data_IF_456796872657
#
_entry.id   IF_456796872657
#
_cell.length_a   1.000
_cell.length_b   1.000
_cell.length_c   1.000
_cell.angle_alpha   90.00
_cell.angle_beta   90.00
_cell.angle_gamma   90.00
#
_symmetry.space_group_name_H-M   'P 1'
#
loop_
_entity.id
_entity.type
_entity.pdbx_description
1 polymer ?
#
# COMPACT_ATOMS: atom_id res chain seq x y z
N UNK A 1 -5.98 -15.59 3.66
CA UNK A 1 -7.23 -15.08 2.38
C UNK A 1 -6.94 -13.99 1.80
N UNK A 2 -6.55 -13.40 0.70
CA UNK A 2 -6.55 -12.28 0.04
C UNK A 2 -7.95 -12.05 -0.70
N UNK A 3 -8.20 -11.00 0.18
CA UNK A 3 -9.64 -9.92 0.12
C UNK A 3 -9.91 -9.40 -1.19
N UNK A 4 -11.19 -9.89 -2.22
CA UNK A 4 -11.68 -9.46 -3.14
C UNK A 4 -13.29 -9.44 -3.13
N UNK A 5 -13.84 -8.25 -4.04
CA UNK A 5 -14.90 -8.46 -4.43
C UNK A 5 -15.70 -9.62 -4.19
N UNK A 6 -15.46 -10.64 -4.79
CA UNK A 6 -15.98 -11.97 -4.61
C UNK A 6 -15.81 -12.75 -3.61
N UNK A 7 -14.96 -12.46 -2.16
CA UNK A 7 -14.79 -13.15 -1.14
C UNK A 7 -15.23 -12.36 -0.08
N UNK A 8 -15.41 -10.72 -0.29
CA UNK A 8 -15.20 -9.77 1.07
C UNK A 8 -16.45 -10.10 2.00
N UNK A 9 -17.49 -10.67 1.77
CA UNK A 9 -18.54 -11.41 2.00
C UNK A 9 -18.04 -12.46 3.78
N UNK A 10 -17.48 -13.47 3.07
CA UNK A 10 -16.91 -14.15 3.71
C UNK A 10 -15.95 -14.44 4.45
N UNK A 11 -15.34 -12.81 4.97
CA UNK A 11 -14.12 -13.21 6.08
C UNK A 11 -14.46 -13.73 7.44
N UNK A 12 -15.57 -13.33 7.71
CA UNK A 12 -16.13 -14.03 9.23
C UNK A 12 -15.70 -15.43 9.32
N UNK A 13 -16.11 -16.36 7.49
CA UNK A 13 -16.31 -17.73 7.65
C UNK A 13 -14.61 -18.15 7.54
N UNK A 14 -14.03 -17.29 7.11
CA UNK A 14 -12.31 -17.53 6.81
C UNK A 14 -12.06 -17.65 8.31
N UNK A 15 -12.16 -16.40 9.31
CA UNK A 15 -11.52 -16.83 10.40
C UNK A 15 -12.48 -17.78 11.22
N UNK A 16 -13.46 -18.26 11.10
CA UNK A 16 -14.34 -19.36 11.82
C UNK A 16 -13.01 -20.62 10.99
N UNK A 17 -12.90 -20.72 10.10
CA UNK A 17 -12.69 -22.09 9.74
C UNK A 17 -10.88 -21.88 10.26
N UNK A 18 -10.36 -20.86 10.52
CA UNK A 18 -8.99 -20.55 11.33
C UNK A 18 -9.18 -21.03 12.75
N UNK A 19 -10.17 -21.04 13.15
CA UNK A 19 -10.73 -20.95 14.51
C UNK A 19 -11.39 -22.59 15.22
N UNK A 20 -11.54 -23.14 13.85
CA UNK A 20 -11.74 -24.57 13.97
C UNK A 20 -10.57 -25.76 13.72
N UNK A 21 -9.56 -25.14 12.92
CA UNK A 21 -8.39 -25.89 12.69
C UNK A 21 -6.93 -25.30 13.40
N UNK A 22 -7.44 -24.76 14.36
CA UNK A 22 -6.61 -24.02 15.17
C UNK A 22 -5.41 -23.68 14.66
N UNK A 23 -5.59 -22.76 13.61
CA UNK A 23 -4.59 -21.84 12.97
C UNK A 23 -4.49 -20.58 12.93
N UNK A 24 -3.50 -19.59 13.11
CA UNK A 24 -3.86 -18.28 13.24
C UNK A 24 -3.64 -18.11 11.17
N UNK A 25 -5.23 -17.81 10.44
CA UNK A 25 -5.21 -17.08 9.49
C UNK A 25 -5.28 -15.58 9.41
N UNK A 26 -4.62 -15.13 8.20
CA UNK A 26 -4.23 -13.65 8.25
C UNK A 26 -5.20 -13.10 6.77
N UNK A 27 -5.91 -11.89 6.73
CA UNK A 27 -6.46 -11.29 5.97
C UNK A 27 -5.45 -10.24 5.06
N UNK A 28 -5.48 -10.59 3.90
CA UNK A 28 -4.57 -10.11 3.28
C UNK A 28 -5.34 -9.05 1.83
N UNK A 29 -4.89 -7.58 1.80
CA UNK A 29 -5.48 -7.07 0.55
C UNK A 29 -5.16 -7.24 -0.64
N UNK A 30 -6.13 -6.87 -1.86
CA UNK A 30 -5.97 -7.71 -3.08
C UNK A 30 -4.25 -6.37 -3.73
N UNK A 31 -3.57 -7.17 -4.69
CA UNK A 31 -2.79 -6.45 -5.03
C UNK A 31 -2.73 -6.52 -6.47
N UNK A 32 -3.36 -4.81 -7.17
CA UNK A 32 -3.34 -5.01 -8.22
C UNK A 32 -2.05 -5.13 -9.44
N UNK A 33 -0.78 -5.69 -9.26
CA UNK A 33 -0.11 -5.89 -9.73
C UNK A 33 0.05 -6.87 -10.60
N UNK A 34 0.73 -7.35 -11.42
CA UNK A 34 1.60 -8.53 -12.18
C UNK A 34 -0.16 -9.43 -13.34
N UNK A 35 -0.37 -10.28 -12.82
CA UNK A 35 -1.80 -10.62 -13.17
C UNK A 35 -2.77 -10.22 -12.27
N UNK A 36 -2.84 -9.71 -11.16
CA UNK A 36 -3.52 -8.88 -10.40
C UNK A 36 -4.10 -7.95 -10.82
N UNK A 37 -3.14 -7.11 -11.56
CA UNK A 37 -4.17 -5.92 -12.45
C UNK A 37 -4.66 -6.22 -13.85
N UNK A 38 -3.91 -7.43 -14.19
CA UNK A 38 -4.87 -7.64 -16.01
C UNK A 38 -6.61 -8.03 -15.37
N UNK A 39 -6.51 -8.73 -14.07
CA UNK A 39 -7.84 -9.11 -13.10
C UNK A 39 -8.41 -8.02 -12.28
N UNK A 40 -8.00 -6.75 -12.58
CA UNK A 40 -8.60 -6.35 -11.52
C UNK A 40 -10.12 -5.86 -11.56
N UNK A 41 -10.90 -6.00 -12.96
CA UNK A 41 -12.43 -5.51 -13.02
C UNK A 41 -13.00 -6.53 -12.21
N UNK A 42 -12.30 -8.02 -12.25
CA UNK A 42 -13.06 -8.88 -12.12
C UNK A 42 -12.92 -9.55 -10.76
N UNK A 43 -11.65 -9.63 -9.97
CA UNK A 43 -11.56 -9.99 -8.66
C UNK A 43 -10.90 -8.81 -7.99
N UNK A 44 -10.93 -7.48 -8.31
CA UNK A 44 -10.38 -6.27 -7.46
C UNK A 44 -11.73 -5.79 -6.31
N UNK A 45 -10.89 -5.12 -5.38
CA UNK A 45 -11.83 -4.86 -4.39
C UNK A 45 -12.32 -2.98 -4.86
N UNK A 46 -13.27 -2.92 -5.59
CA UNK A 46 -13.84 -1.97 -5.92
C UNK A 46 -15.03 -0.54 -4.94
N UNK A 47 -15.20 -1.68 -3.71
CA UNK A 47 -16.11 -1.12 -2.68
C UNK A 47 -15.51 -0.09 -2.30
N UNK A 48 -15.12 1.01 -2.74
CA UNK A 48 -15.31 2.32 -1.97
C UNK A 48 -16.73 2.72 -1.44
N UNK A 49 -17.28 2.22 -1.79
CA UNK A 49 -19.17 2.86 -1.42
C UNK A 49 -19.57 1.92 -0.20
N UNK A 50 -18.63 1.51 0.63
CA UNK A 50 -18.48 1.31 2.32
C UNK A 50 -18.31 2.35 3.17
N UNK A 51 -17.73 3.54 2.47
CA UNK A 51 -17.25 5.07 3.23
C UNK A 51 -18.74 5.65 3.80
N UNK A 52 -19.49 5.04 4.59
CA UNK A 52 -20.42 5.70 5.30
C UNK A 52 -20.35 6.16 5.96
N UNK A 53 -20.31 7.20 6.46
CA UNK A 53 -20.34 7.96 7.87
C UNK A 53 -21.47 8.15 8.70
N UNK A 54 -22.40 6.90 9.39
CA UNK A 54 -23.09 6.51 9.89
C UNK A 54 -23.49 7.93 11.51
N UNK A 55 -22.38 8.03 12.33
CA UNK A 55 -22.47 9.29 12.96
C UNK A 55 -21.41 9.58 13.29
N UNK A 56 -21.03 10.98 14.56
CA UNK A 56 -20.36 11.57 14.74
C UNK A 56 -19.68 10.83 15.84
N UNK A 57 -20.01 9.99 16.71
CA UNK A 57 -18.91 8.88 17.41
C UNK A 57 -17.84 8.20 16.59
N UNK A 58 -18.69 8.02 15.22
CA UNK A 58 -17.50 7.23 14.35
C UNK A 58 -16.67 7.93 13.58
N UNK A 59 -16.50 9.43 13.61
CA UNK A 59 -15.98 10.74 12.48
C UNK A 59 -14.72 10.60 14.09
N UNK A 60 -14.83 10.58 15.55
CA UNK A 60 -13.81 10.56 16.28
C UNK A 60 -13.19 9.58 16.43
N UNK A 61 -13.32 8.09 16.36
CA UNK A 61 -12.62 6.79 16.08
C UNK A 61 -11.85 7.20 14.66
N UNK A 62 -12.62 7.38 13.54
CA UNK A 62 -11.66 7.56 12.63
C UNK A 62 -10.56 8.66 12.38
N UNK A 63 -11.03 9.85 12.91
CA UNK A 63 -10.35 10.47 13.27
C UNK A 63 -8.42 10.17 13.80
N UNK A 64 -8.74 9.35 15.15
CA UNK A 64 -7.86 8.62 16.43
C UNK A 64 -7.25 7.61 14.83
N UNK A 65 -8.36 7.10 14.19
CA UNK A 65 -7.13 5.87 13.59
C UNK A 65 -6.36 6.35 12.19
N UNK A 66 -6.57 7.83 11.60
CA UNK A 66 -6.09 8.31 10.86
C UNK A 66 -4.69 8.48 10.80
N UNK A 67 -3.26 8.20 9.76
CA UNK A 67 -2.10 7.98 9.93
C UNK A 67 -1.68 9.05 8.48
N UNK A 68 -0.51 9.52 8.64
CA UNK A 68 -0.13 10.27 7.45
C UNK A 68 0.93 10.40 7.24
N UNK A 69 1.64 8.97 7.84
CA UNK A 69 2.97 8.60 7.97
C UNK A 69 3.32 6.56 6.56
N UNK A 70 3.57 6.49 6.06
CA UNK A 70 4.45 5.18 5.16
C UNK A 70 4.84 4.98 6.38
N UNK A 71 4.22 4.06 7.00
CA UNK A 71 5.52 3.17 8.16
C UNK A 71 6.43 1.96 7.21
N UNK A 72 5.82 1.19 6.33
CA UNK A 72 6.63 0.74 5.81
C UNK A 72 8.47 0.62 5.88
N UNK A 73 8.82 -0.76 6.73
CA UNK A 73 10.13 -0.56 6.43
C UNK A 73 10.82 -1.33 5.53
N UNK A 74 10.57 -0.79 4.45
CA UNK A 74 10.90 -1.80 3.00
C UNK A 74 12.25 -1.18 2.72
N UNK A 75 13.14 -2.07 2.30
CA UNK A 75 14.23 -1.68 2.30
C UNK A 75 15.27 -1.25 3.50
N UNK A 76 14.61 -0.71 4.68
CA UNK A 76 15.56 -0.73 5.77
C UNK A 76 15.24 -1.41 6.80
N UNK A 77 13.94 -2.31 6.73
CA UNK A 77 14.15 -3.33 8.29
C UNK A 77 13.99 -4.35 7.33
N UNK A 78 13.58 -4.56 5.91
CA UNK A 78 12.84 -6.23 5.42
C UNK A 78 13.62 -5.85 3.81
N UNK A 79 13.82 -7.10 3.20
CA UNK A 79 14.31 -7.08 1.68
C UNK A 79 13.55 -8.07 1.32
N UNK A 80 13.37 -8.42 -0.18
CA UNK A 80 13.43 -9.61 -0.42
C UNK A 80 14.73 -10.05 -1.56
N UNK A 81 14.51 -11.05 -2.45
CA UNK A 81 15.72 -11.26 -2.97
C UNK A 81 14.94 -12.21 -4.26
N UNK A 82 15.60 -12.33 -5.35
CA UNK A 82 15.17 -12.33 -6.76
C UNK A 82 15.82 -13.61 -6.74
N UNK A 83 15.63 -14.58 -7.85
CA UNK A 83 16.12 -15.55 -8.31
C UNK A 83 17.55 -15.49 -8.79
N UNK A 84 17.56 -14.16 -9.33
CA UNK A 84 19.24 -13.46 -10.29
C UNK A 84 20.16 -13.03 -8.69
N UNK A 85 19.69 -12.97 -7.42
CA UNK A 85 20.59 -12.75 -6.34
C UNK A 85 20.48 -10.95 -6.00
N UNK A 86 19.04 -10.24 -7.18
CA UNK A 86 18.71 -9.14 -7.00
C UNK A 86 18.33 -8.20 -5.60
N UNK A 87 18.68 -7.61 -5.37
CA UNK A 87 17.77 -7.15 -3.91
C UNK A 87 16.99 -6.02 -4.31
N UNK A 88 15.70 -6.18 -3.35
CA UNK A 88 14.43 -5.58 -3.99
C UNK A 88 14.41 -4.96 -2.48
N UNK A 89 13.45 -3.77 -2.10
CA UNK A 89 12.87 -3.40 -0.76
C UNK A 89 11.78 -4.21 -0.23
N UNK A 90 10.71 -5.08 -1.10
CA UNK A 90 10.24 -6.07 -0.55
C UNK A 90 9.31 -6.58 -1.74
N UNK A 91 8.39 -7.90 -1.49
CA UNK A 91 7.74 -8.72 -2.62
C UNK A 91 6.51 -7.59 -3.47
N UNK A 92 6.56 -6.62 -3.20
CA UNK A 92 5.72 -5.49 -4.00
C UNK A 92 6.39 -4.70 -4.52
N UNK A 93 7.52 -4.19 -4.30
CA UNK A 93 8.70 -3.57 -4.90
C UNK A 93 9.97 -3.80 -6.27
N UNK A 94 9.56 -4.87 -6.46
CA UNK A 94 10.48 -5.58 -7.28
C UNK A 94 11.01 -6.09 -8.71
N UNK A 95 10.36 -4.76 -8.80
CA UNK A 95 10.74 -3.70 -10.25
C UNK A 95 12.29 -3.96 -10.41
N UNK A 96 12.74 -3.54 -11.85
CA UNK A 96 14.14 -3.07 -12.09
C UNK A 96 14.70 -1.89 -10.87
N UNK A 97 13.74 -0.92 -11.67
CA UNK A 97 13.72 0.55 -11.06
C UNK A 97 13.78 0.68 -9.15
N UNK A 98 13.69 -0.63 -8.68
CA UNK A 98 13.69 -0.73 -7.18
C UNK A 98 14.91 -1.49 -6.60
N UNK A 99 15.57 -2.06 -7.49
CA UNK A 99 16.90 -2.62 -7.65
C UNK A 99 17.86 -1.92 -6.75
N UNK A 100 18.45 -2.31 -5.58
CA UNK A 100 19.43 -1.68 -4.69
C UNK A 100 21.09 -2.33 -4.34
N UNK A 101 21.11 -3.60 -5.39
CA UNK A 101 22.30 -4.76 -4.96
C UNK A 101 22.35 -5.72 -5.59
N UNK A 102 23.07 -6.70 -5.52
CA UNK A 102 22.74 -8.18 -6.36
C UNK A 102 24.15 -8.93 -4.89
N UNK A 103 23.29 -9.40 -4.76
CA UNK A 103 24.12 -10.74 -3.67
C UNK A 103 24.88 -11.74 -4.20
N UNK A 104 24.76 -12.10 -5.76
CA UNK A 104 26.13 -13.14 -5.87
C UNK A 104 27.49 -12.44 -6.00
N UNK A 105 27.07 -11.03 -6.67
CA UNK A 105 27.90 -9.85 -7.14
C UNK A 105 28.79 -8.55 -5.77
N UNK A 106 28.02 -8.45 -4.76
CA UNK A 106 28.33 -7.74 -4.19
C UNK A 106 28.27 -8.16 -2.40
N UNK A 107 29.04 -7.67 -1.58
CA UNK A 107 29.30 -7.79 -0.25
C UNK A 107 27.82 -6.92 0.69
N UNK A 108 27.23 -7.64 1.52
CA UNK A 108 25.92 -7.17 1.95
C UNK A 108 26.48 -5.78 2.58
N UNK A 109 26.70 -5.91 3.42
CA UNK A 109 27.65 -4.82 3.93
C UNK A 109 27.79 -3.17 3.14
N UNK A 110 28.56 -3.93 2.15
CA UNK A 110 28.87 -2.80 1.19
C UNK A 110 27.57 -2.16 0.66
N UNK A 111 26.75 -3.24 0.26
CA UNK A 111 25.55 -2.14 -0.51
C UNK A 111 25.06 -1.55 0.46
N UNK A 112 24.75 -2.01 1.98
CA UNK A 112 24.24 -1.08 3.05
C UNK A 112 25.14 0.40 3.14
N UNK A 113 25.93 0.08 3.26
CA UNK A 113 26.80 0.85 3.61
C UNK A 113 26.82 2.24 2.41
N UNK A 114 26.82 1.47 1.31
CA UNK A 114 27.18 2.52 0.21
C UNK A 114 26.13 4.06 -0.10
N UNK A 115 26.45 4.86 -0.79
CA UNK A 115 25.85 5.86 -0.85
C UNK A 115 24.53 5.71 -1.37
N UNK A 116 25.05 5.08 -2.16
CA UNK A 116 23.44 4.40 -3.60
C UNK A 116 22.73 3.99 -2.73
N UNK A 117 22.99 3.15 -2.06
CA UNK A 117 21.87 2.75 -1.14
C UNK A 117 21.05 3.83 -0.02
N UNK A 118 21.70 4.54 0.41
CA UNK A 118 21.51 5.38 1.20
C UNK A 118 20.30 6.52 0.04
N UNK A 119 21.11 7.25 -1.01
CA UNK A 119 20.27 8.01 -1.92
C UNK A 119 19.12 6.61 -2.44
N UNK A 120 19.03 5.66 -2.67
CA UNK A 120 18.06 4.69 -3.28
C UNK A 120 16.89 5.30 -1.97
N UNK A 121 17.34 4.51 -0.57
CA UNK A 121 15.71 4.75 0.40
C UNK A 121 15.47 6.12 0.71
N UNK A 122 16.36 7.19 0.27
CA UNK A 122 15.82 8.73 0.59
C UNK A 122 15.24 9.16 -0.75
N UNK A 123 14.76 9.11 -1.86
CA UNK A 123 14.30 9.44 -3.43
C UNK A 123 13.25 8.16 -3.48
N UNK A 124 13.30 6.78 -3.15
CA UNK A 124 12.61 5.97 -3.49
C UNK A 124 11.40 5.47 -2.52
N UNK A 125 11.99 5.29 -1.04
CA UNK A 125 11.23 4.44 -0.30
C UNK A 125 10.49 5.65 0.58
N UNK A 126 11.58 6.84 1.07
CA UNK A 126 11.22 8.20 2.03
C UNK A 126 10.31 8.77 1.53
N UNK A 127 10.36 9.21 -0.10
CA UNK A 127 9.93 10.56 -0.03
C UNK A 127 8.77 10.36 -0.89
N UNK A 128 7.62 10.95 -0.37
CA UNK A 128 6.52 10.84 -0.39
C UNK A 128 5.63 11.35 -1.81
N UNK A 129 5.17 10.01 -2.29
CA UNK A 129 4.90 10.13 -4.03
C UNK A 129 3.58 11.14 -4.39
N UNK A 130 2.96 11.51 -3.38
CA UNK A 130 1.63 12.35 -3.63
C UNK A 130 2.36 13.95 -3.86
N UNK A 131 3.72 14.09 -3.45
CA UNK A 131 4.50 15.55 -3.06
C UNK A 131 4.88 15.82 -4.83
N UNK A 132 5.04 14.85 -5.44
CA UNK A 132 5.55 14.74 -6.62
C UNK A 132 4.49 14.71 -8.16
N UNK A 133 2.89 14.31 -7.79
CA UNK A 133 1.85 13.96 -8.15
C UNK A 133 1.19 15.50 -8.54
N UNK A 134 1.03 15.79 -9.41
CA UNK A 134 0.55 17.76 -9.93
C UNK A 134 -0.72 17.66 -9.41
N UNK A 135 -1.60 17.24 -9.63
CA UNK A 135 -3.27 17.18 -8.80
C UNK A 135 -2.77 16.67 -7.20
N UNK A 136 -2.20 16.24 -6.74
CA UNK A 136 -2.09 15.78 -5.21
C UNK A 136 -0.95 16.75 -4.92
N UNK A 137 -0.10 17.41 -5.07
CA UNK A 137 0.64 18.68 -4.67
C UNK A 137 -0.38 19.39 -4.01
N UNK A 138 -1.42 20.36 -4.03
CA UNK A 138 -2.21 20.84 -3.98
C UNK A 138 -3.15 20.76 -3.28
N UNK A 139 -3.48 19.10 -3.06
CA UNK A 139 -4.73 18.42 -2.51
C UNK A 139 -4.45 18.41 -0.60
N UNK A 140 -5.50 19.08 -0.19
CA UNK A 140 -5.06 19.27 1.59
C UNK A 140 -5.81 18.04 2.25
N UNK A 141 -5.68 16.62 1.75
CA UNK A 141 -6.03 15.98 2.23
C UNK A 141 -4.72 14.56 1.56
N UNK A 142 -3.58 14.82 0.93
CA UNK A 142 -2.63 14.40 0.08
C UNK A 142 -2.28 13.16 0.96
N UNK A 143 -1.41 13.64 2.44
CA UNK A 143 -0.80 12.17 3.08
C UNK A 143 -1.60 11.57 3.70
N UNK A 144 -3.07 11.76 3.97
CA UNK A 144 -3.93 10.67 4.63
C UNK A 144 -4.66 10.18 3.72
N UNK A 145 -4.46 9.91 2.42
CA UNK A 145 -5.38 9.17 1.09
C UNK A 145 -4.24 8.26 0.84
N UNK A 146 -2.92 7.84 1.27
CA UNK A 146 -1.91 7.04 1.12
C UNK A 146 -2.28 5.71 1.91
N UNK A 147 -2.07 4.69 1.44
CA UNK A 147 -2.12 3.12 2.07
C UNK A 147 -0.77 3.53 3.05
N UNK A 148 -0.36 2.76 3.89
CA UNK A 148 0.74 2.45 5.15
C UNK A 148 1.67 1.28 4.43
N UNK A 149 1.28 1.03 2.86
CA UNK A 149 2.05 0.13 2.21
C UNK A 149 2.59 0.85 1.13
N UNK A 150 4.12 1.54 0.40
CA UNK A 150 4.91 1.54 -0.64
C UNK A 150 4.03 1.15 -2.07
N UNK A 151 4.12 -0.40 -2.11
CA UNK A 151 3.78 -1.10 -2.84
C UNK A 151 2.39 -1.02 -3.43
N UNK A 152 1.39 -0.52 -2.46
CA UNK A 152 -0.04 -0.58 -2.67
C UNK A 152 0.22 0.78 -3.65
N UNK A 153 0.71 1.75 -2.73
CA UNK A 153 0.49 3.59 -3.44
C UNK A 153 1.22 3.13 -4.98
N UNK A 154 2.37 2.50 -4.96
CA UNK A 154 2.84 2.72 -6.68
C UNK A 154 1.82 1.86 -7.26
N UNK A 155 1.20 0.85 -6.73
CA UNK A 155 0.01 0.51 -7.80
C UNK A 155 -1.27 1.04 -7.79
N UNK A 156 -1.30 1.74 -6.69
CA UNK A 156 -2.35 2.47 -7.10
C UNK A 156 -2.31 4.00 -8.20
N UNK A 157 -1.33 4.82 -7.84
CA UNK A 157 -0.99 6.10 -8.42
C UNK A 157 -0.14 5.99 -9.93
N UNK A 158 0.15 4.73 -9.87
CA UNK A 158 1.07 4.71 -10.93
C UNK A 158 -0.37 4.31 -12.31
N UNK A 159 -0.89 3.96 -11.86
CA UNK A 159 -2.12 3.87 -12.55
C UNK A 159 -3.19 4.61 -12.81
N UNK A 160 -3.63 5.52 -14.14
CA UNK A 160 -5.11 6.83 -13.40
C UNK A 160 -5.38 6.23 -13.59
N UNK A 161 -6.79 5.14 -13.69
CA UNK A 161 -8.00 4.49 -13.74
C UNK A 161 -8.22 4.39 -12.04
N UNK A 162 -7.04 3.48 -11.58
CA UNK A 162 -7.51 3.50 -10.29
C UNK A 162 -6.99 4.65 -9.26
N UNK A 163 -6.09 5.55 -9.56
CA UNK A 163 -6.35 6.48 -9.25
C UNK A 163 -6.99 7.10 -8.98
N UNK A 164 -7.83 7.59 -10.08
CA UNK A 164 -9.02 8.39 -10.31
C UNK A 164 -10.04 8.01 -9.55
N UNK A 165 -10.39 6.73 -9.86
CA UNK A 165 -11.48 5.71 -8.84
C UNK A 165 -11.15 6.21 -7.55
N UNK A 166 -10.04 5.71 -6.85
CA UNK A 166 -9.44 5.89 -5.45
C UNK A 166 -9.60 7.19 -5.04
N UNK A 167 -9.19 8.36 -5.78
CA UNK A 167 -9.57 10.04 -5.43
C UNK A 167 -10.51 10.37 -5.45
N UNK A 168 -11.76 9.57 -6.23
CA UNK A 168 -13.28 10.32 -6.54
C UNK A 168 -14.14 10.03 -4.90
N UNK A 169 -13.62 8.55 -4.44
CA UNK A 169 -14.51 8.25 -3.30
C UNK A 169 -13.68 8.46 -2.15
N UNK A 170 -12.59 8.48 -1.71
CA UNK A 170 -11.48 8.83 -0.87
C UNK A 170 -11.51 10.07 -0.73
N UNK A 171 -11.72 11.07 -1.35
CA UNK A 171 -11.12 12.76 -0.72
C UNK A 171 -12.59 13.20 -0.42
N UNK A 172 -13.98 13.02 -1.01
CA UNK A 172 -14.64 13.93 -0.04
C UNK A 172 -14.80 13.24 1.41
N UNK A 173 -14.42 12.12 1.64
CA UNK A 173 -14.88 11.65 2.83
C UNK A 173 -13.37 11.84 3.68
N UNK A 174 -12.31 12.13 3.33
CA UNK A 174 -11.21 11.94 4.09
C UNK A 174 -11.51 13.64 4.57
N UNK A 175 -12.13 15.15 3.60
CA UNK A 175 -12.38 15.80 3.41
C UNK A 175 -13.04 16.34 4.91
N UNK A 176 -14.26 15.61 4.67
CA UNK A 176 -15.65 15.95 6.03
C UNK A 176 -14.68 15.12 6.87
N UNK A 177 -14.04 13.88 7.48
CA UNK A 177 -13.52 13.64 8.60
C UNK A 177 -12.27 14.55 9.18
N UNK A 178 -11.17 15.38 8.39
CA UNK A 178 -10.42 16.24 8.80
C UNK A 178 -10.56 17.47 8.55
N UNK A 179 -11.65 18.15 8.35
CA UNK A 179 -11.75 19.44 7.99
C UNK A 179 -13.37 19.89 8.00
N UNK A 180 -14.28 19.23 8.21
CA UNK A 180 -15.92 19.51 8.52
C UNK A 180 -15.64 19.30 10.34
N UNK A 181 -16.40 20.32 10.65
CA UNK A 181 -16.36 20.34 12.43
C UNK A 181 -17.60 19.95 12.66
#
# INVERSE_FOLDING_TARGET
MTVTNQNSNHEDDFNFLCEKLDVNGGLRKFSPIGRGFDNYDNIGINNYSNLKLDSSSDLEEIRESLDCHIICRAGTGKFSIDESGELHPCLLLDGKEYSFGNIVRDELNEIFNSKEYINFINNKIMRSMVDDIPKCKNCNVRYFCMDSCLGYNNSYYNNNKLYEEKCKHIKPYLTKVLWDE
#
